data_IF_556845659499
#
_entry.id   IF_556845659499
#
_cell.length_a   1.000
_cell.length_b   1.000
_cell.length_c   1.000
_cell.angle_alpha   90.00
_cell.angle_beta   90.00
_cell.angle_gamma   90.00
#
_symmetry.space_group_name_H-M   'P 1'
#
loop_
_entity.id
_entity.type
_entity.pdbx_description
1 polymer ?
#
# COMPACT_ATOMS: atom_id res chain seq x y z
N UNK A 1 8.75 36.91 -3.98
CA UNK A 1 9.60 35.42 -3.62
C UNK A 1 8.56 34.86 -3.53
N UNK A 2 7.85 34.60 -2.96
CA UNK A 2 6.14 33.49 -2.93
C UNK A 2 5.63 33.04 -4.09
N UNK A 3 5.54 34.19 -4.79
CA UNK A 3 4.52 34.09 -5.86
C UNK A 3 5.19 33.49 -7.26
N UNK A 4 6.83 34.05 -7.59
CA UNK A 4 8.06 32.99 -8.40
C UNK A 4 8.24 31.71 -8.07
N UNK A 5 8.20 30.96 -6.77
CA UNK A 5 7.89 29.46 -6.39
C UNK A 5 6.81 29.20 -6.72
N UNK A 6 5.56 29.57 -6.65
CA UNK A 6 4.33 28.60 -7.49
C UNK A 6 4.32 28.90 -8.52
N UNK A 7 4.62 29.63 -9.49
CA UNK A 7 5.24 29.54 -10.53
C UNK A 7 6.00 28.65 -11.37
N UNK A 8 7.07 28.41 -11.05
CA UNK A 8 7.89 27.68 -10.59
C UNK A 8 7.10 25.95 -11.35
N UNK A 9 6.71 25.89 -9.73
CA UNK A 9 5.99 24.68 -9.49
C UNK A 9 4.93 24.23 -10.42
N UNK A 10 4.10 25.70 -10.81
CA UNK A 10 2.90 25.27 -11.88
C UNK A 10 3.48 25.01 -13.18
N UNK A 11 5.05 25.25 -13.70
CA UNK A 11 5.39 25.34 -15.02
C UNK A 11 6.10 23.77 -14.85
N UNK A 12 6.45 23.37 -13.76
CA UNK A 12 6.80 22.17 -13.83
C UNK A 12 5.80 21.05 -13.24
N UNK A 13 4.74 21.16 -13.14
CA UNK A 13 3.84 20.68 -13.37
C UNK A 13 2.84 20.17 -14.72
N UNK A 14 3.16 21.56 -15.58
CA UNK A 14 2.89 21.41 -16.94
C UNK A 14 3.69 20.75 -17.93
N UNK A 15 5.05 20.47 -17.22
CA UNK A 15 5.88 19.57 -17.59
C UNK A 15 5.50 18.01 -17.48
N UNK A 16 4.23 18.02 -16.77
CA UNK A 16 4.30 16.47 -16.76
C UNK A 16 3.31 16.11 -18.06
N UNK A 17 2.88 17.21 -19.34
CA UNK A 17 2.64 16.65 -20.16
C UNK A 17 3.43 15.99 -21.15
N UNK A 18 3.09 14.93 -21.47
CA UNK A 18 4.22 13.77 -22.48
C UNK A 18 3.19 13.51 -23.72
N UNK A 19 4.13 13.94 -24.42
CA UNK A 19 3.51 14.03 -25.88
C UNK A 19 3.14 12.80 -26.66
N UNK A 20 3.29 11.52 -25.98
CA UNK A 20 2.90 10.40 -26.16
C UNK A 20 2.14 9.76 -25.58
N UNK A 21 1.40 10.98 -24.83
CA UNK A 21 0.05 10.19 -24.22
C UNK A 21 -1.06 11.49 -24.90
N UNK A 22 -1.31 11.03 -26.07
CA UNK A 22 -2.48 12.11 -26.99
C UNK A 22 -4.04 12.15 -26.27
N UNK A 23 -4.22 11.32 -25.70
CA UNK A 23 -5.55 11.33 -25.05
C UNK A 23 -5.35 11.42 -23.16
N UNK A 24 -4.22 11.71 -22.51
CA UNK A 24 -3.80 11.99 -21.70
C UNK A 24 -4.27 10.76 -20.49
N UNK A 25 -4.67 9.69 -21.06
CA UNK A 25 -5.41 8.44 -20.25
C UNK A 25 -5.25 8.18 -19.25
N UNK A 26 -3.12 7.29 -19.50
CA UNK A 26 -2.84 6.85 -18.17
C UNK A 26 -2.52 8.44 -17.24
N UNK A 27 -2.15 9.49 -17.40
CA UNK A 27 -2.06 10.44 -16.34
C UNK A 27 -3.07 10.74 -15.58
N UNK A 28 -4.58 10.39 -16.18
CA UNK A 28 -5.91 10.76 -15.87
C UNK A 28 -6.27 9.40 -15.33
N UNK A 29 -6.20 8.89 -14.98
CA UNK A 29 -6.27 7.15 -14.60
C UNK A 29 -5.05 7.02 -13.34
N UNK A 30 -3.91 7.48 -13.44
CA UNK A 30 -2.80 7.85 -12.36
C UNK A 30 -3.81 8.86 -11.34
N UNK A 31 -3.83 9.54 -11.78
CA UNK A 31 -4.45 10.88 -10.93
C UNK A 31 -6.04 10.47 -9.93
N UNK A 32 -6.82 10.12 -11.03
CA UNK A 32 -7.69 9.33 -9.97
C UNK A 32 -7.65 8.30 -8.87
N UNK A 33 -6.74 7.19 -9.40
CA UNK A 33 -6.16 6.39 -8.43
C UNK A 33 -5.67 6.89 -7.51
N UNK A 34 -4.78 7.86 -7.51
CA UNK A 34 -4.48 8.72 -6.16
C UNK A 34 -5.29 8.91 -5.42
N UNK A 35 -5.79 9.64 -6.13
CA UNK A 35 -7.51 10.21 -5.00
C UNK A 35 -7.79 8.91 -4.29
N UNK A 36 -8.11 7.61 -5.41
CA UNK A 36 -8.81 6.71 -5.10
C UNK A 36 -8.11 6.14 -3.56
N UNK A 37 -6.72 5.80 -3.85
CA UNK A 37 -5.94 5.76 -2.57
C UNK A 37 -6.05 7.08 -1.63
N UNK A 38 -5.77 7.60 -1.39
CA UNK A 38 -5.68 8.61 -0.27
C UNK A 38 -7.26 8.46 0.42
N UNK A 39 -8.52 8.26 -0.50
CA UNK A 39 -9.70 7.81 0.09
C UNK A 39 -9.59 6.94 0.88
N UNK A 40 -9.22 5.55 0.25
CA UNK A 40 -8.83 4.45 1.25
C UNK A 40 -8.73 4.49 2.33
N UNK A 41 -7.20 4.95 2.03
CA UNK A 41 -6.75 5.38 3.51
C UNK A 41 -6.54 6.22 4.71
N UNK A 42 -7.99 7.42 3.98
CA UNK A 42 -8.18 7.96 5.02
C UNK A 42 -9.62 7.20 5.88
N UNK A 43 -10.40 6.34 4.92
CA UNK A 43 -11.41 5.88 5.85
C UNK A 43 -10.82 4.52 6.32
N UNK A 44 -9.43 3.83 6.33
CA UNK A 44 -9.15 3.21 7.03
C UNK A 44 -8.62 3.88 7.85
N UNK A 45 -7.76 4.89 7.94
CA UNK A 45 -7.63 5.63 9.54
C UNK A 45 -9.01 6.05 10.39
N UNK A 46 -9.90 6.92 9.84
CA UNK A 46 -11.26 6.96 10.50
C UNK A 46 -12.19 6.29 10.66
N UNK A 47 -12.18 5.03 9.66
CA UNK A 47 -13.45 3.92 10.14
C UNK A 47 -12.88 2.25 10.54
N UNK A 48 -11.23 2.49 10.57
CA UNK A 48 -10.60 1.35 10.72
C UNK A 48 -10.69 0.02 9.73
N UNK A 49 -11.29 0.49 8.93
CA UNK A 49 -11.42 -0.28 7.29
C UNK A 49 -11.51 0.42 5.97
N UNK A 50 -10.54 0.14 4.93
CA UNK A 50 -10.88 0.51 3.20
C UNK A 50 -12.10 0.73 2.62
N UNK A 51 -13.01 -0.18 3.53
CA UNK A 51 -14.32 -0.44 2.64
C UNK A 51 -14.45 -1.12 1.62
N UNK A 52 -13.65 -2.31 1.57
CA UNK A 52 -13.85 -2.94 -0.03
C UNK A 52 -14.99 -4.32 0.85
N UNK A 53 -16.00 -4.75 -0.11
CA UNK A 53 -16.69 -5.88 -0.13
C UNK A 53 -17.00 -6.98 -0.81
N UNK A 54 -17.21 -7.56 -0.93
CA UNK A 54 -17.28 -9.03 -2.04
C UNK A 54 -18.51 -8.87 -2.87
N UNK A 55 -18.49 -9.61 -4.05
CA UNK A 55 -19.57 -9.35 -5.36
C UNK A 55 -21.11 -9.00 -4.08
N UNK A 56 -21.73 -8.30 -5.03
CA UNK A 56 -22.17 -7.42 -5.82
C UNK A 56 -21.51 -6.62 -5.40
N UNK A 57 -20.59 -5.51 -4.66
CA UNK A 57 -20.29 -4.19 -4.91
C UNK A 57 -19.61 -3.43 -5.61
N UNK A 58 -20.01 -2.91 -6.17
CA UNK A 58 -19.79 -2.62 -7.63
C UNK A 58 -18.50 -1.55 -7.50
N UNK A 59 -18.37 -0.66 -6.02
CA UNK A 59 -17.17 0.31 -6.19
C UNK A 59 -15.67 -0.59 -5.59
N UNK A 60 -16.09 -1.82 -5.42
CA UNK A 60 -14.94 -2.64 -5.18
C UNK A 60 -14.60 -3.13 -7.09
N UNK A 61 -15.50 -3.42 -7.41
CA UNK A 61 -15.12 -4.17 -8.57
C UNK A 61 -14.78 -2.84 -9.79
N UNK A 62 -15.31 -1.71 -9.74
CA UNK A 62 -14.79 -0.25 -10.19
C UNK A 62 -13.58 0.22 -9.94
N UNK A 63 -12.96 -0.25 -8.38
CA UNK A 63 -11.45 0.25 -7.79
C UNK A 63 -10.42 -0.75 -8.62
N UNK A 64 -10.57 -1.88 -8.72
CA UNK A 64 -10.34 -3.17 -9.26
C UNK A 64 -9.52 -2.97 -10.88
N UNK A 65 -11.38 -2.71 -11.76
CA UNK A 65 -10.81 -2.02 -12.77
C UNK A 65 -9.95 -0.99 -13.14
N UNK A 66 -10.14 0.28 -12.24
CA UNK A 66 -9.27 1.35 -12.39
C UNK A 66 -8.10 1.16 -12.62
N UNK A 67 -7.77 0.41 -11.24
CA UNK A 67 -5.86 0.26 -10.59
C UNK A 67 -5.45 -0.97 -11.83
N UNK A 68 -6.09 -1.97 -12.65
CA UNK A 68 -5.77 -2.73 -13.52
C UNK A 68 -5.69 -1.56 -14.78
N UNK A 69 -6.32 -1.33 -15.08
CA UNK A 69 -6.28 0.19 -16.43
C UNK A 69 -5.16 1.27 -16.63
N UNK A 70 -5.30 1.31 -14.62
CA UNK A 70 -4.00 2.06 -14.95
C UNK A 70 -2.61 0.78 -14.95
N UNK A 71 -2.46 0.05 -14.73
CA UNK A 71 -1.11 -0.74 -14.40
C UNK A 71 -0.98 -1.31 -16.24
N UNK A 72 -1.74 -1.08 -16.89
CA UNK A 72 -1.83 -1.76 -18.49
C UNK A 72 -1.33 -1.16 -19.27
N UNK A 73 -2.02 0.69 -18.85
CA UNK A 73 -2.05 1.69 -19.88
C UNK A 73 -0.74 2.18 -19.75
N UNK A 74 -0.02 1.46 -18.69
CA UNK A 74 1.63 2.26 -18.66
C UNK A 74 2.56 0.96 -20.36
N UNK A 75 1.75 0.32 -20.96
CA UNK A 75 2.48 -0.93 -22.08
C UNK A 75 2.32 0.34 -23.40
N UNK A 76 1.62 1.59 -23.41
CA UNK A 76 1.46 2.75 -24.41
C UNK A 76 2.96 3.40 -23.97
N UNK A 77 3.73 3.55 -23.19
CA UNK A 77 4.90 3.98 -22.75
C UNK A 77 5.82 2.98 -23.58
N UNK A 78 6.75 3.59 -24.29
CA UNK A 78 8.04 3.14 -24.85
C UNK A 78 9.30 3.73 -23.95
N UNK A 79 10.07 2.50 -22.88
CA UNK A 79 10.81 2.32 -22.20
C UNK A 79 11.75 1.91 -22.82
N UNK A 80 13.42 2.23 -22.39
CA UNK A 80 14.03 2.11 -23.07
C UNK A 80 14.55 0.67 -22.34
N UNK A 81 15.32 -0.60 -23.33
CA UNK A 81 15.30 -2.06 -22.91
C UNK A 81 16.55 -1.87 -22.19
N UNK A 82 17.36 -0.82 -21.96
CA UNK A 82 18.72 -0.91 -21.42
C UNK A 82 18.79 -0.09 -20.07
N UNK A 83 19.17 -0.55 -18.68
CA UNK A 83 19.45 -0.10 -17.70
C UNK A 83 20.02 1.49 -17.59
N UNK A 84 20.06 2.06 -17.22
CA UNK A 84 21.01 3.41 -17.16
C UNK A 84 21.66 3.72 -15.60
N UNK A 85 22.35 3.71 -15.38
CA UNK A 85 23.51 3.28 -14.14
C UNK A 85 23.03 4.72 -13.30
N UNK A 86 22.71 5.66 -13.88
CA UNK A 86 22.97 7.06 -13.35
C UNK A 86 21.88 7.77 -12.13
N UNK A 87 21.04 6.83 -12.51
CA UNK A 87 19.68 7.52 -11.70
C UNK A 87 18.44 6.25 -11.59
N UNK A 88 17.60 5.93 -10.58
CA UNK A 88 16.38 5.43 -10.61
C UNK A 88 15.72 5.41 -11.76
N UNK A 89 15.63 5.00 -13.00
CA UNK A 89 14.48 5.05 -13.99
C UNK A 89 13.96 3.67 -14.25
N UNK A 90 12.35 4.24 -15.34
CA UNK A 90 12.12 2.75 -15.24
C UNK A 90 12.61 2.08 -16.87
N UNK A 91 12.99 1.07 -16.60
CA UNK A 91 13.33 0.38 -17.82
C UNK A 91 12.80 -0.58 -18.20
N UNK A 92 12.22 -1.73 -19.07
CA UNK A 92 11.47 -2.35 -19.99
C UNK A 92 11.11 -3.51 -18.79
N UNK A 93 12.45 -4.14 -17.92
CA UNK A 93 12.36 -5.26 -17.12
C UNK A 93 11.41 -4.92 -16.22
N UNK A 94 11.75 -3.73 -15.57
CA UNK A 94 10.81 -3.32 -14.21
C UNK A 94 9.76 -2.50 -14.76
N UNK A 95 9.28 -2.17 -15.52
CA UNK A 95 7.70 -1.58 -16.48
C UNK A 95 7.33 -2.65 -16.22
N UNK A 96 7.25 -4.08 -16.54
CA UNK A 96 6.60 -5.18 -17.21
C UNK A 96 6.78 -6.20 -15.72
N UNK A 97 7.80 -6.32 -14.77
CA UNK A 97 7.48 -6.61 -13.20
C UNK A 97 6.77 -5.61 -12.77
N UNK A 98 6.51 -4.27 -12.60
CA UNK A 98 5.27 -3.81 -11.91
C UNK A 98 3.78 -4.10 -12.73
N UNK A 99 3.99 -4.29 -14.02
CA UNK A 99 2.32 -4.82 -14.46
C UNK A 99 2.30 -5.58 -14.08
N UNK A 100 3.40 -7.13 -13.76
CA UNK A 100 2.90 -8.21 -13.64
C UNK A 100 2.45 -8.37 -11.95
N UNK A 101 3.58 -7.81 -11.30
CA UNK A 101 2.69 -7.97 -9.82
C UNK A 101 1.77 -7.12 -9.21
N UNK A 102 1.31 -5.81 -9.78
CA UNK A 102 0.34 -4.87 -9.57
C UNK A 102 -1.32 -6.03 -10.39
N UNK A 103 -0.84 -6.84 -11.28
CA UNK A 103 -1.83 -7.74 -11.79
C UNK A 103 -1.94 -8.74 -11.31
N UNK A 104 -1.40 -9.58 -10.50
CA UNK A 104 -1.19 -10.77 -9.52
C UNK A 104 -1.96 -9.87 -8.65
N UNK A 105 -1.84 -8.92 -7.70
CA UNK A 105 -2.70 -8.65 -6.44
C UNK A 105 -4.07 -8.19 -7.01
N UNK A 106 -4.22 -7.61 -7.89
CA UNK A 106 -5.69 -6.95 -8.28
C UNK A 106 -6.40 -8.49 -9.28
N UNK A 107 -5.54 -9.17 -9.78
CA UNK A 107 -6.40 -10.88 -10.11
C UNK A 107 -6.60 -11.49 -8.84
N UNK A 108 -6.00 -11.61 -7.79
CA UNK A 108 -6.63 -12.16 -6.74
C UNK A 108 -7.38 -11.02 -5.84
N UNK A 109 -7.31 -10.18 -6.00
CA UNK A 109 -8.36 -9.14 -5.40
C UNK A 109 -9.75 -9.78 -6.13
N UNK A 110 -9.97 -9.55 -7.31
CA UNK A 110 -10.69 -10.44 -7.85
C UNK A 110 -11.44 -11.63 -7.86
N UNK A 111 -10.25 -12.73 -7.78
CA UNK A 111 -10.48 -13.70 -7.14
C UNK A 111 -11.85 -13.82 -6.06
N UNK A 112 -11.14 -13.02 -5.00
CA UNK A 112 -11.61 -12.99 -3.10
C UNK A 112 -13.51 -12.04 -3.68
N UNK A 113 -13.17 -11.34 -4.47
CA UNK A 113 -14.35 -10.39 -4.85
C UNK A 113 -15.70 -11.32 -5.22
N UNK A 114 -14.86 -12.34 -6.09
CA UNK A 114 -15.65 -13.58 -6.50
C UNK A 114 -16.22 -14.69 -5.65
N UNK A 115 -15.97 -14.73 -4.36
CA UNK A 115 -15.90 -15.64 -3.54
C UNK A 115 -14.94 -16.93 -3.85
N UNK A 116 -14.16 -16.69 -5.02
CA UNK A 116 -13.07 -17.80 -5.77
C UNK A 116 -11.84 -17.59 -4.83
N UNK A 117 -11.68 -17.48 -3.52
CA UNK A 117 -10.33 -17.48 -2.90
C UNK A 117 -9.36 -18.79 -2.91
N UNK A 118 -9.70 -19.93 -3.01
CA UNK A 118 -9.06 -20.71 -2.57
C UNK A 118 -8.47 -21.10 -4.44
N UNK A 119 -8.80 -20.12 -5.20
CA UNK A 119 -7.77 -19.99 -6.13
C UNK A 119 -6.65 -19.37 -6.53
N UNK A 120 -6.59 -18.39 -5.84
CA UNK A 120 -5.38 -16.94 -5.65
C UNK A 120 -3.78 -17.86 -5.66
N UNK A 121 -3.69 -19.07 -5.25
CA UNK A 121 -2.00 -19.84 -5.79
C UNK A 121 -2.12 -19.71 -7.27
N UNK A 122 -3.14 -19.87 -8.34
CA UNK A 122 -3.13 -19.84 -9.71
C UNK A 122 -2.29 -18.52 -10.21
N UNK A 123 -3.42 -17.36 -9.77
CA UNK A 123 -2.95 -16.45 -9.97
C UNK A 123 -1.29 -16.34 -9.60
N UNK A 124 -1.09 -16.27 -8.49
CA UNK A 124 0.17 -15.96 -8.03
C UNK A 124 1.58 -16.59 -8.61
N UNK A 125 1.29 -18.22 -8.76
CA UNK A 125 2.08 -18.93 -9.32
C UNK A 125 2.39 -18.54 -10.83
N UNK A 126 1.46 -17.90 -11.81
CA UNK A 126 1.24 -17.61 -13.30
C UNK A 126 1.76 -16.53 -13.24
N UNK A 127 1.82 -15.37 -12.47
CA UNK A 127 2.62 -14.13 -12.33
C UNK A 127 3.78 -14.55 -11.98
N UNK A 128 4.50 -14.81 -11.15
CA UNK A 128 5.30 -15.58 -10.96
C UNK A 128 6.23 -16.18 -12.03
N UNK A 129 5.44 -17.33 -13.11
CA UNK A 129 6.06 -17.70 -13.87
C UNK A 129 6.55 -16.70 -15.10
N UNK A 130 5.48 -15.34 -15.16
CA UNK A 130 5.37 -14.36 -16.42
C UNK A 130 6.81 -13.92 -15.89
N UNK A 131 7.12 -13.37 -14.47
CA UNK A 131 8.18 -12.57 -14.18
C UNK A 131 9.28 -13.24 -14.32
N UNK A 132 9.82 -14.73 -14.45
CA UNK A 132 10.53 -15.25 -14.40
C UNK A 132 11.00 -14.71 -16.45
N UNK A 133 9.78 -15.24 -16.98
CA UNK A 133 10.29 -15.35 -18.52
C UNK A 133 10.83 -13.65 -19.10
N UNK A 134 10.41 -12.48 -18.70
CA UNK A 134 10.23 -11.11 -18.76
C UNK A 134 11.33 -11.33 -18.17
N UNK A 135 11.96 -11.29 -16.87
CA UNK A 135 13.70 -11.34 -16.52
C UNK A 135 14.61 -12.53 -17.43
N UNK A 136 14.16 -13.70 -17.67
CA UNK A 136 15.04 -14.72 -18.73
C UNK A 136 15.40 -13.66 -20.21
N UNK A 137 14.12 -12.27 -20.48
CA UNK A 137 14.34 -12.00 -21.93
C UNK A 137 15.09 -10.39 -21.74
N UNK A 138 14.79 -9.86 -20.20
CA UNK A 138 15.40 -8.38 -20.25
C UNK A 138 16.25 -8.06 -19.66
N UNK A 139 16.85 -9.41 -18.86
CA UNK A 139 17.74 -9.17 -17.35
C UNK A 139 19.23 -8.89 -17.82
N UNK A 140 19.46 -7.27 -17.40
CA UNK A 140 20.57 -7.06 -17.09
C UNK A 140 21.58 -6.51 -15.56
N UNK A 141 20.64 -7.20 -14.86
CA UNK A 141 21.27 -7.02 -13.73
C UNK A 141 20.16 -7.64 -12.36
N UNK A 142 20.14 -7.67 -11.13
CA UNK A 142 18.81 -7.39 -10.33
C UNK A 142 17.96 -6.54 -10.33
N UNK A 143 16.77 -6.69 -10.53
CA UNK A 143 16.12 -4.80 -10.96
C UNK A 143 15.67 -4.43 -9.55
N UNK A 144 15.65 -5.01 -8.07
CA UNK A 144 15.87 -3.82 -7.08
C UNK A 144 17.27 -3.89 -6.71
N UNK A 145 17.73 -4.65 -6.67
CA UNK A 145 19.59 -4.76 -5.93
C UNK A 145 20.38 -3.87 -6.62
N UNK A 146 20.43 -3.46 -7.78
CA UNK A 146 21.37 -2.72 -8.66
C UNK A 146 20.75 -1.23 -9.14
N UNK A 147 19.40 -1.05 -8.56
CA UNK A 147 18.59 0.16 -8.65
C UNK A 147 19.88 1.41 -7.97
N UNK A 148 20.09 2.24 -8.52
CA UNK A 148 20.87 3.28 -7.96
C UNK A 148 20.73 3.68 -7.11
N UNK A 149 21.83 3.83 -5.84
CA UNK A 149 21.93 4.26 -4.37
C UNK A 149 22.26 5.90 -4.56
N UNK A 150 21.48 6.65 -4.24
CA UNK A 150 22.68 7.65 -3.26
C UNK A 150 23.85 7.66 -2.38
N UNK A 151 24.61 8.55 -3.12
CA UNK A 151 26.17 8.10 -2.02
C UNK A 151 25.97 7.77 -0.59
N UNK A 152 25.00 8.61 0.28
CA UNK A 152 24.64 8.50 1.60
C UNK A 152 23.96 6.94 1.79
N UNK A 153 23.63 6.19 0.87
CA UNK A 153 22.83 5.08 1.36
C UNK A 153 23.51 3.53 0.97
N UNK A 154 24.57 4.19 0.10
CA UNK A 154 25.64 2.85 -0.23
C UNK A 154 26.00 2.02 0.69
N UNK A 155 26.46 2.42 1.90
CA UNK A 155 26.96 2.14 3.18
C UNK A 155 26.00 0.99 3.24
N UNK A 156 24.41 1.42 3.20
CA UNK A 156 23.46 0.42 3.52
C UNK A 156 22.78 -0.40 2.61
N UNK A 157 23.40 -0.41 1.49
CA UNK A 157 22.70 -1.06 0.66
C UNK A 157 22.59 -2.56 0.58
N UNK A 158 23.35 -3.65 1.44
CA UNK A 158 22.95 -4.93 1.78
C UNK A 158 21.59 -4.64 2.73
N UNK A 159 21.45 -4.04 3.84
CA UNK A 159 20.35 -3.72 4.87
C UNK A 159 19.04 -3.51 4.25
N UNK A 160 19.51 -2.63 3.36
CA UNK A 160 18.32 -2.12 2.29
C UNK A 160 17.17 -3.17 1.44
N UNK A 161 19.16 -4.03 1.02
CA UNK A 161 18.43 -5.09 0.06
C UNK A 161 17.52 -5.84 0.72
N UNK A 162 17.76 -6.41 1.90
CA UNK A 162 17.56 -7.05 2.57
C UNK A 162 15.65 -7.04 2.61
N UNK A 163 15.93 -5.84 3.31
CA UNK A 163 14.52 -5.07 3.42
C UNK A 163 13.78 -5.57 2.07
N UNK A 164 14.02 -5.03 1.48
CA UNK A 164 13.09 -4.76 -0.20
C UNK A 164 12.72 -6.66 -0.26
N UNK A 165 13.99 -7.60 -0.48
CA UNK A 165 13.58 -9.13 -0.56
C UNK A 165 12.47 -9.23 0.01
N UNK A 166 13.12 -9.11 1.76
CA UNK A 166 12.18 -9.47 2.60
C UNK A 166 10.54 -9.33 2.62
N UNK A 167 10.13 -8.05 2.19
CA UNK A 167 8.93 -7.32 1.57
C UNK A 167 7.85 -8.02 1.03
N UNK A 168 9.10 -8.35 -0.30
CA UNK A 168 8.45 -8.64 -0.93
C UNK A 168 7.89 -10.40 -1.31
N UNK A 169 8.79 -11.03 -0.27
CA UNK A 169 8.59 -12.30 0.10
C UNK A 169 7.15 -12.26 1.14
N UNK A 170 6.93 -11.29 2.00
CA UNK A 170 5.94 -10.99 3.09
C UNK A 170 4.64 -10.38 2.31
N UNK A 171 4.65 -9.67 0.78
CA UNK A 171 4.00 -9.59 0.21
C UNK A 171 3.32 -10.85 -1.05
N UNK A 172 3.64 -11.92 -1.02
CA UNK A 172 3.23 -13.24 -1.77
C UNK A 172 2.71 -14.04 -0.55
N UNK A 173 2.89 -13.70 1.09
CA UNK A 173 2.37 -14.34 1.83
C UNK A 173 0.90 -13.46 2.23
N UNK A 174 1.01 -12.58 2.49
CA UNK A 174 -0.31 -11.79 2.32
C UNK A 174 -1.11 -11.81 1.29
N UNK A 175 -0.66 -11.75 -0.13
CA UNK A 175 -1.83 -12.05 -1.09
C UNK A 175 -2.21 -13.74 -0.85
N UNK A 176 -1.86 -14.59 -0.66
CA UNK A 176 -1.78 -15.77 -0.86
C UNK A 176 -3.14 -16.03 0.58
N UNK A 177 -2.79 -15.45 1.98
CA UNK A 177 -3.61 -15.84 3.19
C UNK A 177 -5.02 -14.40 3.42
N UNK A 178 -4.28 -13.40 3.37
CA UNK A 178 -5.00 -11.67 3.67
C UNK A 178 -6.34 -12.26 3.01
N UNK A 179 -7.30 -10.54 3.60
CA UNK A 179 -8.46 -10.11 3.09
C UNK A 179 -8.28 -9.13 1.37
N UNK A 180 -9.40 -9.11 1.16
CA UNK A 180 -9.20 -8.23 -0.27
C UNK A 180 -8.39 -6.68 0.27
N UNK A 181 -8.48 -6.04 1.60
CA UNK A 181 -7.78 -4.56 1.58
C UNK A 181 -6.51 -4.63 2.14
N UNK A 182 -5.96 -6.12 2.57
CA UNK A 182 -4.57 -6.36 2.40
C UNK A 182 -3.75 -6.27 1.29
N UNK A 183 -4.39 -7.01 0.73
CA UNK A 183 -3.82 -7.21 -0.90
C UNK A 183 -4.14 -5.65 -1.29
N UNK A 184 -4.97 -5.30 -1.80
CA UNK A 184 -5.22 -3.55 -1.88
C UNK A 184 -3.98 -2.79 -1.31
N UNK A 185 -3.61 -3.09 0.23
CA UNK A 185 -2.41 -2.52 0.44
C UNK A 185 -1.44 -3.39 0.07
N UNK A 186 -0.99 -4.41 0.12
CA UNK A 186 0.54 -4.67 -0.63
C UNK A 186 0.49 -4.18 -2.48
N UNK A 187 -0.71 -3.80 -3.07
CA UNK A 187 -0.99 -3.19 -4.14
C UNK A 187 -0.18 -1.69 -4.24
N UNK A 188 -0.34 -1.04 -3.46
CA UNK A 188 -0.03 0.55 -2.94
C UNK A 188 1.57 0.58 -3.38
N UNK A 189 2.67 -0.47 -3.00
CA UNK A 189 4.04 0.07 -2.97
C UNK A 189 4.05 -0.07 -4.06
N UNK A 190 3.77 -1.13 -5.24
CA UNK A 190 4.11 -1.31 -6.28
C UNK A 190 3.82 -0.39 -7.61
N UNK A 191 2.56 0.46 -7.79
CA UNK A 191 2.04 1.62 -7.80
C UNK A 191 2.47 2.13 -7.57
N UNK A 192 2.94 2.79 -6.92
CA UNK A 192 3.40 3.80 -6.15
C UNK A 192 4.95 4.30 -6.72
N UNK A 193 5.86 2.60 -6.59
CA UNK A 193 7.03 2.46 -6.93
C UNK A 193 7.25 3.38 -9.06
N UNK A 194 6.65 2.81 -9.38
CA UNK A 194 6.00 3.44 -10.79
C UNK A 194 5.86 5.01 -10.76
N UNK A 195 5.00 5.01 -10.13
CA UNK A 195 4.34 6.76 -10.20
C UNK A 195 6.13 7.69 -9.53
N UNK A 196 6.57 7.31 -8.58
CA UNK A 196 8.32 7.88 -7.93
C UNK A 196 8.96 7.71 -9.27
N UNK A 197 9.13 6.94 -10.05
CA UNK A 197 9.87 6.70 -11.12
C UNK A 197 9.53 7.59 -12.03
N UNK A 198 8.30 8.27 -12.55
CA UNK A 198 8.40 9.24 -13.64
C UNK A 198 8.05 10.37 -12.44
N UNK A 199 8.19 10.55 -11.09
CA UNK A 199 8.65 11.61 -10.40
C UNK A 199 10.39 12.21 -10.86
N UNK A 200 11.19 11.21 -10.82
CA UNK A 200 12.66 11.10 -10.74
C UNK A 200 13.00 11.35 -12.48
N UNK A 201 12.23 10.38 -13.28
CA UNK A 201 12.30 10.72 -14.79
C UNK A 201 12.17 12.52 -14.97
N UNK A 202 11.06 13.12 -14.45
CA UNK A 202 11.05 14.57 -14.83
C UNK A 202 11.62 15.53 -13.52
N UNK A 203 12.65 14.99 -12.86
CA UNK A 203 13.70 15.29 -11.91
C UNK A 203 12.82 16.07 -10.60
N UNK A 204 11.65 16.16 -10.79
CA UNK A 204 10.88 16.19 -9.66
C UNK A 204 10.90 16.03 -8.32
N UNK A 205 12.22 14.92 -7.99
CA UNK A 205 12.80 13.76 -7.19
C UNK A 205 13.83 13.38 -7.20
N UNK A 206 15.07 13.44 -6.46
CA UNK A 206 16.18 12.39 -6.52
C UNK A 206 15.92 11.40 -6.15
N UNK A 207 17.16 10.61 -6.60
CA UNK A 207 17.18 8.81 -5.99
C UNK A 207 17.18 8.58 -4.58
N UNK A 208 17.17 9.68 -3.60
CA UNK A 208 17.19 9.32 -2.04
C UNK A 208 15.72 9.60 -1.89
N UNK A 209 15.03 10.56 -2.72
CA UNK A 209 13.64 11.06 -2.49
C UNK A 209 12.64 9.63 -2.78
N UNK A 210 13.27 9.23 -4.00
CA UNK A 210 12.63 7.96 -4.63
C UNK A 210 13.00 6.28 -3.41
N UNK A 211 13.90 6.37 -2.71
CA UNK A 211 13.82 4.82 -1.86
C UNK A 211 13.55 5.25 -0.16
N UNK A 212 13.57 6.94 -0.06
CA UNK A 212 12.90 7.10 1.34
C UNK A 212 11.20 6.65 0.70
N UNK A 213 10.78 7.24 0.17
CA UNK A 213 9.21 7.61 -0.37
C UNK A 213 8.35 5.63 -0.28
N UNK A 214 9.25 5.40 -1.26
CA UNK A 214 9.00 3.69 -1.27
C UNK A 214 9.39 2.96 -0.18
N UNK A 215 10.38 2.91 0.55
CA UNK A 215 10.19 2.22 1.96
C UNK A 215 9.27 2.85 2.71
N UNK A 216 9.12 3.47 3.04
CA UNK A 216 8.01 4.36 3.89
C UNK A 216 6.84 3.39 2.96
N UNK A 217 6.15 3.15 1.73
CA UNK A 217 5.03 2.76 1.20
C UNK A 217 5.43 1.16 1.61
N UNK A 218 6.12 0.46 1.49
CA UNK A 218 6.39 -0.77 1.92
C UNK A 218 6.43 -0.78 4.02
N UNK A 219 6.41 0.08 4.58
CA UNK A 219 6.50 -0.03 5.98
C UNK A 219 4.52 -0.40 6.21
N UNK A 220 4.02 0.95 5.32
CA UNK A 220 2.03 0.91 5.44
C UNK A 220 1.97 -0.79 5.57
N UNK A 221 1.84 -1.62 5.05
CA UNK A 221 1.46 -2.94 5.24
C UNK A 221 1.90 -3.44 6.97
N UNK A 222 2.92 -3.16 6.97
CA UNK A 222 3.51 -3.78 8.29
C UNK A 222 2.73 -3.12 9.17
N UNK A 223 2.20 -1.92 9.30
CA UNK A 223 1.63 -1.33 10.19
C UNK A 223 0.53 -1.88 10.53
N UNK A 224 -0.53 -1.81 9.36
CA UNK A 224 -1.74 -2.49 9.27
C UNK A 224 -1.63 -3.42 10.09
N UNK A 225 -0.71 -4.53 9.42
CA UNK A 225 -0.95 -5.81 10.63
C UNK A 225 -0.39 -5.78 11.89
N UNK A 226 0.00 -4.57 12.27
CA UNK A 226 0.43 -4.42 13.33
C UNK A 226 -0.77 -3.32 14.44
N UNK A 227 -1.39 -3.45 13.96
CA UNK A 227 -2.52 -2.58 14.43
C UNK A 227 -4.15 -3.00 14.53
N UNK A 228 -4.06 -3.36 13.11
CA UNK A 228 -5.38 -3.75 12.64
C UNK A 228 -5.78 -5.32 12.77
N UNK A 229 -4.88 -6.26 12.86
CA UNK A 229 -5.29 -7.52 12.80
C UNK A 229 -4.95 -8.04 14.03
N UNK A 230 -5.77 -9.33 14.45
CA UNK A 230 -5.18 -9.82 15.64
C UNK A 230 -3.92 -10.46 15.61
N UNK A 231 -3.17 -10.32 16.70
CA UNK A 231 -2.25 -11.12 17.79
C UNK A 231 -1.81 -12.17 16.84
N UNK A 232 -2.55 -13.49 16.76
CA UNK A 232 -2.66 -15.33 16.54
C UNK A 232 -2.33 -14.86 14.82
N UNK A 233 -3.55 -13.82 13.93
CA UNK A 233 -3.22 -13.90 13.14
C UNK A 233 -1.97 -13.29 12.25
N UNK A 234 -1.59 -12.41 12.75
CA UNK A 234 0.07 -11.71 13.08
C UNK A 234 1.16 -12.98 13.04
N UNK A 235 0.77 -13.24 14.13
CA UNK A 235 1.73 -14.33 14.15
C UNK A 235 2.02 -15.57 13.72
N UNK A 236 0.85 -15.64 12.80
CA UNK A 236 1.08 -16.80 11.58
C UNK A 236 1.59 -16.59 10.38
N UNK A 237 1.12 -14.97 10.09
CA UNK A 237 1.81 -14.59 8.90
C UNK A 237 3.27 -14.87 9.21
N UNK A 238 3.73 -14.28 10.79
CA UNK A 238 4.88 -14.11 10.50
C UNK A 238 5.56 -15.01 10.64
N UNK A 239 5.04 -16.38 11.01
CA UNK A 239 5.46 -17.91 11.22
C UNK A 239 6.08 -18.29 9.83
N UNK A 240 4.72 -18.33 8.82
CA UNK A 240 5.17 -18.30 7.31
C UNK A 240 6.31 -17.71 6.50
N UNK A 241 5.93 -15.86 6.96
CA UNK A 241 7.01 -15.64 5.90
C UNK A 241 8.45 -15.58 6.59
N UNK A 242 9.13 -15.75 7.78
CA UNK A 242 10.07 -15.94 8.24
C UNK A 242 10.56 -17.78 8.13
N UNK A 243 9.51 -18.51 7.91
CA UNK A 243 9.78 -19.89 6.98
C UNK A 243 9.94 -20.10 5.70
N UNK A 244 9.07 -18.81 5.07
CA UNK A 244 9.72 -18.56 3.50
C UNK A 244 10.76 -17.72 3.14
N UNK A 245 11.32 -17.15 3.97
CA UNK A 245 12.33 -16.19 4.40
C UNK A 245 13.80 -17.17 4.24
N UNK A 246 13.50 -18.01 5.17
CA UNK A 246 14.26 -19.04 5.71
C UNK A 246 14.50 -20.25 4.85
N UNK A 247 14.03 -20.52 4.06
CA UNK A 247 13.88 -21.28 2.93
C UNK A 247 14.57 -20.91 1.67
N UNK A 248 14.16 -19.42 1.38
CA UNK A 248 14.77 -18.53 0.30
C UNK A 248 16.10 -18.15 0.58
N UNK A 249 16.23 -17.82 1.40
CA UNK A 249 17.58 -16.84 1.74
C UNK A 249 18.61 -18.03 2.18
N UNK A 250 18.50 -18.69 3.16
CA UNK A 250 19.52 -19.70 3.83
C UNK A 250 19.87 -20.63 3.24
N UNK A 251 18.46 -21.63 2.57
CA UNK A 251 18.03 -22.78 2.14
C UNK A 251 18.64 -23.13 0.55
N UNK A 252 18.58 -21.61 -0.18
CA UNK A 252 18.44 -21.41 -1.11
C UNK A 252 17.04 -22.48 -2.23
N UNK A 253 16.40 -22.54 -1.40
CA UNK A 253 14.65 -23.31 -2.31
C UNK A 253 14.40 -22.47 -3.64
N UNK A 254 13.65 -23.19 -3.83
CA UNK A 254 13.58 -22.56 -5.43
C UNK A 254 11.75 -21.50 -4.94
N UNK A 255 11.63 -20.70 -5.59
CA UNK A 255 10.31 -20.07 -5.14
C UNK A 255 9.29 -20.95 -5.07
N UNK A 256 8.98 -21.75 -6.62
CA UNK A 256 7.93 -22.97 -6.55
C UNK A 256 8.02 -23.81 -5.74
N UNK A 257 8.96 -24.26 -5.31
CA UNK A 257 9.22 -25.00 -4.08
C UNK A 257 8.27 -24.71 -2.60
N UNK A 258 8.62 -23.33 -2.57
CA UNK A 258 7.85 -22.54 -1.41
C UNK A 258 6.68 -22.62 -1.36
N UNK A 259 5.69 -21.70 -2.92
CA UNK A 259 4.20 -21.52 -2.62
C UNK A 259 3.88 -22.53 -3.47
N UNK A 260 4.00 -23.24 -3.47
CA UNK A 260 3.47 -24.48 -4.78
C UNK A 260 2.90 -24.94 -3.50
N UNK A 261 4.02 -25.99 -2.18
CA UNK A 261 3.51 -26.88 -1.31
C UNK A 261 2.71 -25.73 -0.10
N UNK A 262 2.82 -24.62 -0.03
CA UNK A 262 1.75 -23.65 0.99
C UNK A 262 0.87 -23.33 0.43
N UNK A 263 0.32 -23.41 -0.91
CA UNK A 263 -0.90 -23.06 -1.65
C UNK A 263 -1.85 -24.04 -1.35
N UNK A 264 -1.14 -25.36 -1.96
CA UNK A 264 -1.73 -26.46 -1.76
C UNK A 264 -2.00 -27.08 -0.29
N UNK A 265 -1.36 -26.42 0.97
CA UNK A 265 -1.89 -26.27 2.02
C UNK A 265 -3.05 -25.65 2.40
N UNK A 266 -2.94 -23.92 1.68
CA UNK A 266 -4.11 -23.47 1.92
C UNK A 266 -4.81 -23.52 1.67
N UNK A 267 -5.28 -24.57 0.26
CA UNK A 267 -6.43 -24.51 -0.50
C UNK A 267 -7.47 -25.43 0.27
N UNK A 268 -5.98 -26.82 1.02
CA UNK A 268 -8.02 -27.76 1.58
C UNK A 268 -7.71 -27.13 3.39
N UNK A 269 -7.20 -25.65 3.64
CA UNK A 269 -7.53 -25.46 5.25
C UNK A 269 -8.91 -24.91 4.61
N UNK A 270 -9.49 -24.98 5.97
CA UNK A 270 -11.11 -24.27 6.19
C UNK A 270 -10.84 -22.75 5.71
N UNK A 271 -12.17 -22.37 4.61
CA UNK A 271 -11.36 -20.91 4.54
C UNK A 271 -11.36 -19.73 5.48
N UNK A 272 -10.91 -19.37 6.30
CA UNK A 272 -10.93 -18.36 7.30
C UNK A 272 -11.25 -16.98 7.16
N UNK A 273 -11.47 -16.90 5.66
CA UNK A 273 -11.85 -15.45 5.29
C UNK A 273 -13.46 -14.97 5.54
N UNK A 274 -14.38 -16.43 5.34
CA UNK A 274 -15.16 -16.12 5.85
C UNK A 274 -15.83 -16.28 7.46
N UNK A 275 -14.90 -16.52 8.40
CA UNK A 275 -14.51 -15.74 9.52
C UNK A 275 -14.28 -14.08 9.97
N UNK A 276 -13.57 -13.84 9.09
CA UNK A 276 -12.80 -12.61 9.52
C UNK A 276 -13.78 -11.37 9.31
N UNK A 277 -14.94 -11.93 7.87
CA UNK A 277 -16.38 -11.16 7.83
C UNK A 277 -16.99 -10.98 8.92
N UNK A 278 -17.09 -11.53 9.76
CA UNK A 278 -17.57 -11.60 11.28
C UNK A 278 -16.96 -10.64 12.42
N UNK A 279 -15.41 -10.59 12.16
CA UNK A 279 -15.40 -10.42 12.64
C UNK A 279 -14.76 -9.01 13.01
N UNK A 280 -14.50 -8.28 11.83
CA UNK A 280 -14.32 -6.96 11.49
C UNK A 280 -15.64 -5.72 11.39
N UNK A 281 -16.87 -6.86 11.46
CA UNK A 281 -18.38 -6.37 12.07
C UNK A 281 -18.54 -6.02 13.87
N UNK A 282 -17.48 -7.41 14.00
CA UNK A 282 -17.26 -7.16 15.50
C UNK A 282 -16.59 -6.05 15.99
N UNK A 283 -15.48 -5.49 15.43
CA UNK A 283 -14.28 -4.56 16.37
C UNK A 283 -15.29 -3.41 15.30
N UNK A 284 -15.69 -3.18 14.05
CA UNK A 284 -16.22 -1.47 13.82
C UNK A 284 -18.02 -1.55 15.26
N UNK A 285 -18.10 -2.73 15.72
CA UNK A 285 -19.35 -2.39 16.58
C UNK A 285 -18.48 -1.90 18.11
N UNK A 286 -17.55 -2.61 18.44
CA UNK A 286 -16.74 -2.35 19.40
C UNK A 286 -16.36 -0.52 19.13
N UNK A 287 -15.67 -0.32 18.52
CA UNK A 287 -15.50 1.07 18.06
C UNK A 287 -16.28 2.28 17.95
N UNK A 288 -17.39 1.57 17.87
CA UNK A 288 -18.49 2.44 17.74
C UNK A 288 -19.40 2.95 18.77
N UNK A 289 -18.90 1.57 19.88
CA UNK A 289 -19.36 1.42 21.58
C UNK A 289 -18.54 2.31 21.87
N UNK A 290 -17.08 2.60 22.28
CA UNK A 290 -15.73 2.87 22.77
C UNK A 290 -16.30 4.71 22.06
N UNK A 291 -16.57 5.08 21.11
CA UNK A 291 -17.03 6.62 20.80
C UNK A 291 -18.38 6.82 21.01
N UNK A 292 -19.38 6.04 21.65
CA UNK A 292 -20.65 5.99 21.99
C UNK A 292 -20.33 6.35 23.54
N UNK A 293 -19.43 5.80 23.86
CA UNK A 293 -19.01 5.53 25.28
C UNK A 293 -18.25 7.25 25.78
N UNK A 294 -17.50 7.49 25.36
CA UNK A 294 -16.67 8.68 25.44
C UNK A 294 -17.48 10.06 25.10
N UNK A 295 -18.28 9.68 23.78
CA UNK A 295 -19.63 10.92 23.98
C UNK A 295 -20.01 10.92 25.02
N UNK A 296 -21.00 10.01 25.56
CA UNK A 296 -21.30 9.80 27.00
C UNK A 296 -20.80 10.53 27.92
N UNK A 297 -19.66 10.26 28.16
CA UNK A 297 -19.29 11.15 29.00
C UNK A 297 -18.47 12.25 29.18
N UNK A 298 -18.59 13.02 27.97
CA UNK A 298 -18.23 14.61 27.81
C UNK A 298 -19.00 15.20 27.78
N UNK A 299 -20.34 14.48 27.80
CA UNK A 299 -21.79 15.21 28.00
C UNK A 299 -22.34 15.17 29.39
N UNK A 300 -21.79 13.91 30.03
CA UNK A 300 -22.08 13.77 31.59
C UNK A 300 -21.46 15.10 32.34
N UNK A 301 -19.96 15.07 31.50
CA UNK A 301 -18.57 16.08 32.22
C UNK A 301 -19.38 17.63 32.00
N UNK A 302 -20.16 17.83 30.85
CA UNK A 302 -20.67 19.14 30.48
C UNK A 302 -22.01 19.03 31.06
N UNK A 303 -22.40 18.59 31.28
CA UNK A 303 -24.14 18.21 32.83
C UNK A 303 -23.82 18.46 33.70
N UNK A 304 -22.52 17.99 34.59
CA UNK A 304 -22.22 18.07 36.07
C UNK A 304 -21.53 19.84 35.90
N UNK A 305 -20.80 20.07 35.21
CA UNK A 305 -20.09 21.34 34.98
C UNK A 305 -21.14 22.39 34.99
N UNK A 306 -22.46 22.31 34.25
CA UNK A 306 -23.20 23.21 34.35
C UNK A 306 -24.31 22.77 35.76
N UNK A 307 -24.28 21.75 36.00
CA UNK A 307 -25.68 21.78 37.87
C UNK A 307 -23.81 22.32 38.27
N UNK A 308 -23.00 22.72 38.93
CA UNK A 308 -22.08 23.48 39.64
C UNK A 308 -22.00 24.88 39.01
N UNK A 309 -22.66 25.69 38.34
CA UNK A 309 -22.70 26.70 38.25
C UNK A 309 -23.52 27.66 38.84
N UNK A 310 -24.60 26.28 39.30
CA UNK A 310 -25.90 27.07 39.92
C UNK A 310 -25.74 28.50 41.54
N UNK A 311 -24.08 27.33 41.97
CA UNK A 311 -24.26 28.14 43.10
C UNK A 311 -23.23 28.67 43.60
N UNK A 312 -22.14 28.90 42.86
CA UNK A 312 -20.76 29.53 42.95
C UNK A 312 -20.70 31.28 42.68
N UNK A 313 -21.05 31.75 43.64
CA UNK A 313 -21.01 33.39 43.12
C UNK A 313 -19.39 33.69 42.02
N UNK A 314 -19.99 34.32 40.80
CA UNK A 314 -18.10 34.64 40.02
C UNK A 314 -17.08 34.78 40.88
N UNK A 315 -16.16 34.50 41.01
CA UNK A 315 -15.36 35.23 41.01
C UNK A 315 -14.44 35.12 39.90
N UNK A 316 -14.33 37.01 39.49
CA UNK A 316 -13.76 37.78 38.71
C UNK A 316 -12.30 36.96 37.91
N UNK A 317 -11.48 36.66 39.30
CA UNK A 317 -10.51 36.13 39.05
C UNK A 317 -10.35 34.92 37.93
N UNK A 318 -11.03 33.57 38.28
CA UNK A 318 -10.61 32.47 37.53
C UNK A 318 -11.05 32.73 35.91
N UNK A 319 -11.98 33.31 35.84
CA UNK A 319 -12.41 33.48 34.09
C UNK A 319 -10.65 34.35 33.21
N UNK A 320 -10.65 35.49 34.25
CA UNK A 320 -9.15 36.29 33.60
C UNK A 320 -7.76 34.84 33.04
N UNK A 321 -7.90 33.71 33.99
CA UNK A 321 -7.14 33.05 34.07
C UNK A 321 -7.34 31.71 32.85
N UNK A 322 -8.24 31.48 32.84
CA UNK A 322 -8.53 30.72 31.57
C UNK A 322 -8.84 31.19 30.40
N UNK A 323 -9.04 32.77 30.16
CA UNK A 323 -9.19 33.57 28.94
C UNK A 323 -7.71 33.63 28.66
N UNK A 324 -6.73 33.60 29.56
CA UNK A 324 -5.18 33.52 29.21
C UNK A 324 -4.71 32.44 28.44
N UNK A 325 -5.47 31.12 29.01
CA UNK A 325 -4.46 29.66 28.52
C UNK A 325 -4.86 29.66 27.04
N UNK A 326 -6.48 30.49 26.45
CA UNK A 326 -6.92 29.55 25.08
C UNK A 326 -6.33 30.46 23.83
N UNK A 327 -5.27 31.28 24.49
CA UNK A 327 -4.56 32.53 23.45
C UNK A 327 -3.04 32.01 23.05
N UNK A 328 -2.66 31.33 23.68
CA UNK A 328 -1.32 30.69 23.62
C UNK A 328 -1.24 29.59 23.00
#
# INVERSE_FOLDING_TARGET
VKMAKIDTIWRKISYLHSHHDRLFLHKGLGVVALLHYMYRFYSLVTKGSMGFKTFPDTFTLLAILLHSALSLSALIFKTPIRRTSSQPMMWKEFQLHSITFAMRSLGVMMLIYLGLHRFRAVVVITCHYVADQITKRYKQGTTMRDMPLPEILVPYSREMNLFYSTSQLFAVVGVLVLGIEEVFLILFPIQFAAFLLTLVRKNIIGPFGWHAMYTWSLILPYLYLAFFLPVPRVAELLCIGITAALLRFKFRCSKYMIWIPLSTCLYFMPSRIEEDGRSTSRWSSAISLEQSNFRSFTLQAEANSSADIGDKQKDPFMLSFLTSMIKS
#
